data_IF_856846204285
#
_entry.id   IF_856846204285
#
_cell.length_a   1.000
_cell.length_b   1.000
_cell.length_c   1.000
_cell.angle_alpha   90.00
_cell.angle_beta   90.00
_cell.angle_gamma   90.00
#
_symmetry.space_group_name_H-M   'P 1'
#
loop_
_entity.id
_entity.type
_entity.pdbx_description
1 polymer ?
#
# COMPACT_ATOMS: atom_id res chain seq x y z
N UNK A 1 27.76 13.88 30.08
CA UNK A 1 28.38 12.89 30.11
C UNK A 1 27.73 12.28 29.14
N UNK A 2 28.52 12.31 28.06
CA UNK A 2 28.10 11.51 26.80
C UNK A 2 28.43 10.43 26.70
N UNK A 3 27.44 9.48 26.59
CA UNK A 3 27.51 8.14 25.32
C UNK A 3 26.15 7.47 25.72
N UNK A 4 25.06 6.89 24.76
CA UNK A 4 25.39 5.89 23.62
C UNK A 4 24.58 6.39 22.49
N UNK A 5 25.53 6.36 21.47
CA UNK A 5 24.77 6.11 19.99
C UNK A 5 25.31 4.62 19.06
N UNK A 6 23.79 3.58 19.22
CA UNK A 6 24.38 2.44 18.61
C UNK A 6 23.13 1.94 17.08
N UNK A 7 23.57 2.47 16.09
CA UNK A 7 24.12 1.72 15.03
C UNK A 7 22.67 0.77 15.07
N UNK A 8 21.86 0.88 13.49
CA UNK A 8 22.32 0.65 12.41
C UNK A 8 22.41 -0.86 11.92
N UNK A 9 21.12 -1.76 11.52
CA UNK A 9 21.58 -3.14 11.16
C UNK A 9 20.25 -3.04 10.38
N UNK A 10 20.07 -3.15 9.03
CA UNK A 10 19.26 -3.16 7.78
C UNK A 10 19.43 -4.22 7.00
N UNK A 11 19.36 -5.49 7.02
CA UNK A 11 19.87 -6.93 6.51
C UNK A 11 19.72 -6.64 5.26
N UNK A 12 20.70 -7.12 4.23
CA UNK A 12 21.01 -7.22 2.61
C UNK A 12 19.80 -8.21 2.44
N UNK A 13 18.98 -8.08 1.53
CA UNK A 13 17.75 -9.16 0.99
C UNK A 13 18.36 -9.37 -0.30
N UNK A 14 19.53 -10.77 -0.60
CA UNK A 14 19.78 -10.91 -1.82
C UNK A 14 18.89 -11.65 -2.33
N UNK A 15 18.31 -11.54 -3.64
CA UNK A 15 17.12 -12.29 -4.50
C UNK A 15 18.13 -12.88 -5.25
N UNK A 16 17.83 -14.71 -5.92
CA UNK A 16 18.73 -15.21 -5.87
C UNK A 16 17.40 -14.95 -7.45
N UNK A 17 17.85 -14.62 -8.61
CA UNK A 17 17.09 -14.94 -10.08
C UNK A 17 17.38 -16.39 -10.48
N UNK A 18 16.00 -17.63 -10.14
CA UNK A 18 16.50 -18.63 -11.04
C UNK A 18 15.64 -18.39 -12.34
N UNK A 19 16.20 -17.97 -13.61
CA UNK A 19 15.83 -18.52 -15.11
C UNK A 19 15.03 -19.36 -15.10
N UNK A 20 13.54 -19.44 -15.52
CA UNK A 20 13.43 -20.69 -16.25
C UNK A 20 12.92 -20.95 -17.44
N UNK A 21 13.64 -21.38 -18.81
CA UNK A 21 13.05 -21.47 -20.14
C UNK A 21 11.74 -21.75 -20.71
N UNK A 22 11.78 -21.58 -21.69
CA UNK A 22 10.39 -21.57 -22.32
C UNK A 22 9.74 -22.81 -22.97
N UNK A 23 8.73 -23.28 -22.75
CA UNK A 23 7.66 -23.58 -23.05
C UNK A 23 6.62 -23.43 -24.32
N UNK A 24 6.68 -23.47 -25.77
CA UNK A 24 6.16 -23.17 -26.44
C UNK A 24 4.83 -24.05 -26.75
N UNK A 25 4.03 -23.57 -26.57
CA UNK A 25 2.40 -24.50 -26.41
C UNK A 25 1.46 -23.95 -27.08
N UNK A 26 0.99 -24.58 -28.48
CA UNK A 26 0.52 -24.08 -29.85
C UNK A 26 -0.64 -23.64 -29.33
N UNK A 27 -1.77 -23.20 -30.07
CA UNK A 27 -3.15 -22.78 -30.15
C UNK A 27 -4.37 -23.87 -30.78
N UNK A 28 -5.07 -24.40 -29.59
CA UNK A 28 -5.61 -25.47 -30.55
C UNK A 28 -7.25 -24.77 -29.37
N UNK A 29 -7.85 -23.94 -29.63
CA UNK A 29 -9.35 -23.71 -29.67
C UNK A 29 -9.77 -24.60 -29.96
N UNK A 30 -10.60 -25.56 -28.71
CA UNK A 30 -12.41 -25.91 -29.48
C UNK A 30 -13.10 -25.62 -27.76
N UNK A 31 -14.37 -25.88 -28.27
CA UNK A 31 -15.20 -25.12 -27.72
C UNK A 31 -16.65 -26.00 -26.88
N UNK A 32 -17.41 -25.63 -26.22
CA UNK A 32 -18.19 -26.43 -25.43
C UNK A 32 -18.35 -27.47 -24.68
N UNK A 33 -19.76 -27.97 -23.85
CA UNK A 33 -20.07 -27.43 -22.54
C UNK A 33 -20.61 -28.46 -21.79
N UNK A 34 -19.99 -28.50 -21.11
CA UNK A 34 -20.74 -29.38 -19.51
C UNK A 34 -21.14 -28.88 -18.17
N UNK A 35 -22.40 -28.69 -17.83
CA UNK A 35 -23.20 -28.47 -17.09
C UNK A 35 -22.85 -29.64 -15.83
N UNK A 36 -22.47 -29.33 -14.77
CA UNK A 36 -23.10 -29.83 -13.43
C UNK A 36 -22.19 -29.75 -12.34
N UNK A 37 -22.58 -29.00 -11.22
CA UNK A 37 -22.42 -29.54 -9.79
C UNK A 37 -20.59 -29.67 -9.16
N UNK A 38 -20.56 -28.53 -8.74
CA UNK A 38 -20.03 -28.40 -7.18
C UNK A 38 -20.40 -26.76 -6.75
N UNK A 39 -21.38 -26.45 -5.71
CA UNK A 39 -21.73 -25.56 -5.20
C UNK A 39 -20.34 -25.72 -3.90
N UNK A 40 -19.49 -24.17 -4.28
CA UNK A 40 -18.41 -23.76 -3.24
C UNK A 40 -19.43 -22.77 -2.88
N UNK A 41 -19.33 -22.83 -1.38
CA UNK A 41 -20.01 -22.30 -0.99
C UNK A 41 -19.17 -20.78 -0.50
N UNK A 42 -19.85 -19.61 -0.59
CA UNK A 42 -19.06 -18.38 -0.18
C UNK A 42 -17.84 -18.56 0.72
N UNK A 43 -16.88 -17.78 0.31
CA UNK A 43 -15.82 -16.65 1.21
C UNK A 43 -15.11 -16.23 0.22
N UNK A 44 -15.67 -14.81 -0.05
CA UNK A 44 -14.97 -14.02 -0.42
C UNK A 44 -15.27 -12.25 -0.59
N UNK A 45 -15.69 -12.61 1.37
CA UNK A 45 -16.03 -10.90 1.72
C UNK A 45 -13.80 -10.84 1.31
N UNK A 46 -13.85 -9.48 1.49
CA UNK A 46 -12.37 -8.87 1.06
C UNK A 46 -12.11 -8.32 -0.86
N UNK A 47 -13.34 -8.07 -1.79
CA UNK A 47 -13.21 -7.92 -2.82
C UNK A 47 -13.84 -6.11 -2.50
N UNK A 48 -13.23 -5.49 -2.04
CA UNK A 48 -13.00 -3.87 -1.99
C UNK A 48 -12.21 -3.32 -2.33
N UNK A 49 -11.60 -3.82 -3.31
CA UNK A 49 -10.54 -3.23 -3.97
C UNK A 49 -10.21 -3.26 -5.46
N UNK A 50 -11.57 -2.65 -6.15
CA UNK A 50 -11.73 -2.63 -7.37
C UNK A 50 -12.49 -1.62 -7.74
N UNK A 51 -12.45 -0.44 -7.10
CA UNK A 51 -13.45 0.56 -6.96
C UNK A 51 -12.74 2.01 -7.23
N UNK A 52 -11.79 1.63 -8.17
CA UNK A 52 -11.05 3.30 -8.49
C UNK A 52 -11.95 3.84 -9.71
N UNK A 53 -12.58 4.48 -8.67
CA UNK A 53 -13.48 5.56 -8.76
C UNK A 53 -12.83 6.33 -9.95
N UNK A 54 -13.01 6.55 -10.93
CA UNK A 54 -12.55 7.78 -11.66
C UNK A 54 -12.91 9.12 -10.86
N UNK A 55 -11.73 9.36 -10.20
CA UNK A 55 -11.75 10.80 -8.92
C UNK A 55 -10.68 11.00 -8.54
N UNK A 56 -10.06 12.14 -8.09
CA UNK A 56 -8.87 12.90 -8.00
C UNK A 56 -7.88 11.67 -6.82
N UNK A 57 -8.13 10.75 -7.23
CA UNK A 57 -7.40 10.08 -5.67
C UNK A 57 -6.41 8.94 -6.36
N UNK A 58 -5.74 9.46 -7.56
CA UNK A 58 -4.86 9.00 -8.48
C UNK A 58 -3.97 7.68 -7.94
N UNK A 59 -4.37 6.56 -7.74
CA UNK A 59 -3.21 5.62 -7.59
C UNK A 59 -2.77 5.97 -5.90
N UNK A 60 -3.30 6.80 -4.69
CA UNK A 60 -3.23 6.74 -3.73
C UNK A 60 -3.20 5.33 -2.45
N UNK A 61 -2.64 4.93 -2.26
CA UNK A 61 -2.72 3.46 -1.30
C UNK A 61 -2.51 3.88 0.01
N UNK A 62 -3.43 3.67 0.79
CA UNK A 62 -3.06 3.67 2.55
C UNK A 62 -1.73 2.50 2.54
N UNK A 63 -0.83 2.85 3.44
CA UNK A 63 0.23 2.62 4.11
C UNK A 63 0.24 1.98 5.72
N UNK A 64 0.14 0.51 5.50
CA UNK A 64 -0.35 0.24 6.78
C UNK A 64 0.61 0.73 7.98
N UNK A 65 0.06 0.95 9.35
CA UNK A 65 1.00 1.26 10.58
C UNK A 65 0.79 0.65 11.50
N UNK A 66 1.59 -0.29 12.14
CA UNK A 66 1.61 -1.14 13.23
C UNK A 66 2.03 -0.43 14.36
N UNK A 67 2.09 1.02 14.66
CA UNK A 67 2.34 2.23 15.85
C UNK A 67 0.78 1.49 16.56
N UNK A 68 0.87 1.04 17.96
CA UNK A 68 -0.51 0.92 19.00
C UNK A 68 0.15 1.94 19.78
N UNK A 69 -0.83 1.58 20.76
CA UNK A 69 -0.94 2.78 21.80
C UNK A 69 0.14 3.27 22.32
N UNK A 70 0.13 4.46 22.80
CA UNK A 70 1.34 4.99 23.54
C UNK A 70 2.74 5.03 21.98
N UNK A 71 2.82 4.26 21.32
CA UNK A 71 4.23 4.63 20.46
C UNK A 71 4.50 6.04 19.21
N UNK A 72 5.09 5.83 19.10
CA UNK A 72 5.82 6.86 17.69
C UNK A 72 4.66 6.66 16.66
N UNK A 73 4.15 7.49 16.03
CA UNK A 73 3.17 6.86 14.81
C UNK A 73 1.82 6.55 15.16
N UNK A 74 0.92 6.69 16.23
CA UNK A 74 -0.14 6.58 16.98
C UNK A 74 -0.95 7.45 16.37
N UNK A 75 -2.11 7.24 16.04
CA UNK A 75 -3.03 8.16 15.58
C UNK A 75 -2.61 8.81 13.83
N UNK A 76 -1.53 8.52 13.96
CA UNK A 76 -1.02 9.01 12.00
C UNK A 76 -1.39 8.63 10.73
N UNK A 77 -1.72 8.75 9.79
CA UNK A 77 -2.07 7.81 8.75
C UNK A 77 -1.15 8.64 7.54
N UNK A 78 -0.84 7.85 6.82
CA UNK A 78 -0.03 7.67 5.80
C UNK A 78 -0.43 7.07 4.58
N UNK A 79 -0.12 7.62 3.59
CA UNK A 79 -1.10 7.25 2.19
C UNK A 79 0.45 7.88 1.24
N UNK A 80 0.63 6.74 0.11
CA UNK A 80 1.83 6.68 -0.83
C UNK A 80 1.11 6.49 -2.02
N UNK A 81 1.53 7.36 -3.12
CA UNK A 81 1.60 6.92 -4.34
C UNK A 81 2.98 6.56 -4.85
N UNK A 82 3.51 5.59 -5.46
CA UNK A 82 4.81 5.18 -5.40
C UNK A 82 4.81 5.37 -6.98
N UNK A 83 4.30 5.10 -7.95
CA UNK A 83 4.16 5.78 -9.17
C UNK A 83 4.27 7.19 -9.29
N UNK A 84 3.85 8.03 -8.37
CA UNK A 84 3.86 9.49 -8.73
C UNK A 84 5.10 10.03 -7.75
N UNK A 85 5.93 8.95 -6.79
CA UNK A 85 6.20 9.40 -6.38
C UNK A 85 5.98 10.55 -4.96
N UNK A 86 4.72 10.08 -4.58
CA UNK A 86 4.07 11.15 -3.96
C UNK A 86 3.81 10.25 -2.58
N UNK A 87 3.59 11.12 -1.23
CA UNK A 87 3.25 10.58 -0.38
C UNK A 87 2.12 11.46 0.86
N UNK A 88 1.20 11.22 1.66
CA UNK A 88 0.61 12.62 2.07
C UNK A 88 0.39 11.74 3.92
N UNK A 89 0.66 12.44 4.77
CA UNK A 89 0.38 12.15 6.13
C UNK A 89 -0.55 12.89 7.15
N UNK A 90 -0.99 12.24 7.88
CA UNK A 90 -2.04 13.16 8.59
C UNK A 90 -1.98 13.34 9.99
N UNK A 91 -1.98 13.78 10.76
CA UNK A 91 -1.36 13.84 12.05
C UNK A 91 -3.21 13.26 12.98
N UNK A 92 -3.12 13.07 13.60
CA UNK A 92 -3.89 12.59 14.93
C UNK A 92 -4.93 14.56 14.81
N UNK A 93 -4.29 15.42 14.86
CA UNK A 93 -4.57 16.73 15.15
C UNK A 93 -4.91 17.08 13.71
N UNK A 94 -5.40 16.98 12.68
CA UNK A 94 -5.51 17.23 11.80
C UNK A 94 -4.68 18.26 10.54
N UNK A 95 -3.51 18.29 11.07
CA UNK A 95 -2.80 18.27 9.62
C UNK A 95 -2.14 17.78 8.64
N UNK A 96 -2.16 18.22 7.47
CA UNK A 96 -1.88 17.62 6.43
C UNK A 96 -0.32 18.01 5.91
N UNK A 97 0.45 16.84 5.58
CA UNK A 97 1.72 16.93 4.94
C UNK A 97 1.76 16.23 3.94
N UNK A 98 2.17 16.47 2.62
CA UNK A 98 2.35 16.24 1.46
C UNK A 98 3.92 16.19 1.05
N UNK A 99 4.00 14.81 0.84
CA UNK A 99 5.79 14.84 -0.32
C UNK A 99 5.54 14.63 -1.66
N UNK A 100 6.30 15.13 -2.20
CA UNK A 100 6.82 14.74 -4.00
C UNK A 100 7.92 14.43 -4.18
N UNK A 101 8.67 13.83 -3.00
CA UNK A 101 10.07 13.79 -3.42
C UNK A 101 11.08 14.48 -3.10
N UNK A 102 11.02 15.26 -2.48
CA UNK A 102 11.55 16.61 -2.12
C UNK A 102 11.21 17.21 -0.58
N UNK A 103 11.08 15.95 -0.01
CA UNK A 103 10.40 16.37 1.73
C UNK A 103 9.23 16.47 1.95
N UNK A 104 8.91 16.47 2.73
CA UNK A 104 7.64 16.98 3.48
C UNK A 104 7.24 18.47 3.92
N UNK A 105 6.11 18.80 3.65
CA UNK A 105 5.60 19.90 3.35
C UNK A 105 4.14 20.17 4.14
N UNK A 106 4.04 20.99 4.72
CA UNK A 106 2.64 21.17 5.55
C UNK A 106 1.58 21.70 4.68
N UNK A 107 0.26 21.34 4.35
CA UNK A 107 -0.30 21.60 2.54
C UNK A 107 -1.67 22.63 3.66
N UNK A 108 -2.57 21.88 4.72
CA UNK A 108 -3.56 22.21 5.12
C UNK A 108 -3.59 22.02 6.92
N UNK A 109 -4.08 22.45 7.60
CA UNK A 109 -4.41 22.72 9.22
C UNK A 109 -6.16 22.24 9.08
N UNK A 110 -6.67 21.54 9.75
CA UNK A 110 -7.94 21.64 10.07
C UNK A 110 -8.59 21.94 11.27
N UNK A 111 -9.37 23.44 11.21
CA UNK A 111 -9.57 24.31 12.68
C UNK A 111 -10.86 23.41 12.92
N UNK A 112 -11.01 22.85 14.18
CA UNK A 112 -12.60 22.82 14.90
C UNK A 112 -13.50 24.00 14.75
N UNK A 113 -14.41 23.43 13.80
CA UNK A 113 -15.67 24.33 13.74
C UNK A 113 -15.94 24.64 15.11
N UNK A 114 -16.20 26.07 15.74
CA UNK A 114 -16.94 26.05 16.95
C UNK A 114 -18.05 26.37 16.79
#
# INVERSE_FOLDING_TARGET
MNKHLLLAGAACLALATTASLATAGEHQRDNQPTQRSAQHRDDSHHSRSNRSAQGFDHGMQVVPTTAGAGQAGEGWRYFSDPAAHRAVVISPQGEYFLSRGKGMRLVAVTRPQS
#
